data_IF_717477441975
#
_entry.id   IF_717477441975
#
_cell.length_a   1.000
_cell.length_b   1.000
_cell.length_c   1.000
_cell.angle_alpha   90.00
_cell.angle_beta   90.00
_cell.angle_gamma   90.00
#
_symmetry.space_group_name_H-M   'P 1'
#
loop_
_entity.id
_entity.type
_entity.pdbx_description
1 polymer ?
#
# COMPACT_ATOMS: atom_id res chain seq x y z
N UNK A 1 -16.23 17.83 -0.99
CA UNK A 1 -17.44 17.93 -1.61
C UNK A 1 -17.75 17.41 -3.48
N UNK A 2 -16.59 18.00 -3.77
CA UNK A 2 -16.62 17.56 -5.25
C UNK A 2 -16.62 15.97 -5.59
N UNK A 3 -16.10 15.38 -4.61
CA UNK A 3 -15.43 13.98 -4.56
C UNK A 3 -16.78 13.33 -4.17
N UNK A 4 -18.12 13.36 -3.75
CA UNK A 4 -18.89 12.59 -3.23
C UNK A 4 -19.69 11.94 -4.15
N UNK A 5 -20.06 12.75 -5.58
CA UNK A 5 -20.88 12.34 -6.51
C UNK A 5 -20.17 11.80 -7.65
N UNK A 6 -20.58 10.15 -7.81
CA UNK A 6 -19.89 9.24 -8.54
C UNK A 6 -19.39 8.34 -7.91
N UNK A 7 -19.10 8.03 -7.11
CA UNK A 7 -18.71 7.11 -6.55
C UNK A 7 -19.70 5.87 -5.71
N UNK A 8 -19.27 4.74 -5.75
CA UNK A 8 -19.96 3.96 -4.74
C UNK A 8 -19.82 2.79 -3.73
N UNK A 9 -19.24 3.78 -3.33
CA UNK A 9 -18.16 3.09 -1.98
C UNK A 9 -17.37 1.62 -2.22
N UNK A 10 -16.71 1.21 -3.20
CA UNK A 10 -15.93 0.27 -3.84
C UNK A 10 -14.75 0.40 -3.47
N UNK A 11 -14.38 2.08 -2.91
CA UNK A 11 -12.81 1.77 -2.67
C UNK A 11 -12.12 3.20 -3.02
N UNK A 12 -11.39 3.31 -1.83
CA UNK A 12 -10.28 4.89 -1.95
C UNK A 12 -9.14 4.16 -2.16
N UNK A 13 -7.87 4.98 -2.29
CA UNK A 13 -6.93 4.37 -2.58
C UNK A 13 -5.91 5.68 -2.74
N UNK A 14 -4.75 6.19 -1.80
CA UNK A 14 -3.75 7.47 -1.86
C UNK A 14 -2.26 6.46 -2.06
N UNK A 15 -1.26 6.96 -2.63
CA UNK A 15 0.17 6.91 -3.10
C UNK A 15 0.62 7.96 -2.20
N UNK A 16 1.64 8.27 -1.43
CA UNK A 16 1.90 9.82 -1.16
C UNK A 16 3.58 9.76 -0.55
N UNK A 17 4.19 10.62 -1.63
CA UNK A 17 5.56 10.75 -2.04
C UNK A 17 5.92 11.76 -1.37
N UNK A 18 7.09 11.89 -1.18
CA UNK A 18 8.12 12.91 -0.21
C UNK A 18 7.62 13.35 1.03
N UNK A 19 7.42 11.82 1.91
CA UNK A 19 6.99 12.35 3.18
C UNK A 19 7.69 13.21 4.11
N UNK A 20 6.49 13.59 5.11
CA UNK A 20 6.82 14.30 6.04
C UNK A 20 6.40 13.81 7.46
N UNK A 21 6.06 14.76 8.34
CA UNK A 21 5.13 14.20 9.30
C UNK A 21 6.21 13.02 10.29
N UNK A 22 5.64 12.08 10.79
CA UNK A 22 6.07 10.57 11.46
C UNK A 22 7.13 10.13 11.03
N UNK A 23 7.17 10.40 9.15
CA UNK A 23 8.27 9.60 8.56
C UNK A 23 9.28 10.74 7.90
N UNK A 24 9.48 12.01 8.49
CA UNK A 24 10.51 12.91 7.36
C UNK A 24 11.63 12.53 7.83
N UNK A 25 11.43 11.93 8.80
CA UNK A 25 13.53 11.42 9.35
C UNK A 25 13.92 9.82 8.96
N UNK A 26 13.08 9.34 8.45
CA UNK A 26 13.15 7.88 7.61
C UNK A 26 13.27 7.53 5.98
N UNK A 27 12.92 8.86 5.44
CA UNK A 27 13.01 8.89 3.84
C UNK A 27 13.92 8.01 3.35
N UNK A 28 14.97 7.68 3.56
CA UNK A 28 15.93 7.07 2.80
C UNK A 28 15.99 5.26 3.16
N UNK A 29 15.12 5.06 3.86
CA UNK A 29 15.35 3.19 4.17
C UNK A 29 13.80 3.17 3.76
N UNK A 30 13.49 1.87 3.08
CA UNK A 30 12.36 1.46 2.78
C UNK A 30 10.73 1.44 3.56
N UNK A 31 10.21 2.03 3.31
CA UNK A 31 9.08 2.02 3.80
C UNK A 31 8.04 0.76 3.45
N UNK A 32 7.03 -0.28 4.47
CA UNK A 32 6.52 -1.50 4.18
C UNK A 32 5.16 -0.51 4.60
N UNK A 33 4.05 -0.60 3.22
CA UNK A 33 3.22 -0.42 3.60
C UNK A 33 1.94 -1.42 2.82
N UNK A 34 1.53 -2.15 4.00
CA UNK A 34 0.22 -2.93 3.45
C UNK A 34 -0.85 -3.27 4.61
N UNK A 35 -1.83 -4.51 4.12
CA UNK A 35 -2.91 -4.81 4.97
C UNK A 35 -3.25 -6.20 5.29
N UNK A 36 -3.06 -6.52 6.34
CA UNK A 36 -2.67 -8.10 6.30
C UNK A 36 -3.68 -8.28 7.88
N UNK A 37 -3.54 -9.97 7.62
CA UNK A 37 -3.94 -10.70 9.11
C UNK A 37 -2.76 -10.70 10.20
N UNK A 38 -2.76 -11.01 11.19
CA UNK A 38 -1.85 -11.32 12.29
C UNK A 38 -0.82 -12.31 11.23
N UNK A 39 -1.53 -13.37 11.16
CA UNK A 39 -0.45 -14.33 10.49
C UNK A 39 0.45 -13.82 9.51
N UNK A 40 -0.25 -13.23 8.66
CA UNK A 40 0.50 -12.45 7.65
C UNK A 40 1.35 -11.67 7.81
N UNK A 41 1.09 -11.15 8.48
CA UNK A 41 2.24 -10.18 9.70
C UNK A 41 3.98 -11.02 9.83
N UNK A 42 3.61 -11.85 10.60
CA UNK A 42 4.18 -12.87 10.70
C UNK A 42 5.32 -13.64 9.89
N UNK A 43 4.48 -13.80 9.10
CA UNK A 43 4.78 -14.50 7.94
C UNK A 43 6.00 -13.48 7.12
N UNK A 44 5.97 -12.49 7.08
CA UNK A 44 6.35 -10.85 6.30
C UNK A 44 7.42 -10.18 6.83
N UNK A 45 7.34 -10.75 8.67
CA UNK A 45 8.54 -10.34 9.33
C UNK A 45 9.96 -11.14 9.06
N UNK A 46 9.00 -13.00 9.16
CA UNK A 46 10.43 -13.59 9.00
C UNK A 46 10.55 -13.92 7.35
N UNK A 47 10.22 -13.36 6.54
CA UNK A 47 10.57 -13.10 5.54
C UNK A 47 11.74 -12.07 5.19
N UNK A 48 11.33 -11.07 5.58
CA UNK A 48 12.27 -9.49 5.47
C UNK A 48 13.39 -10.08 6.29
N UNK A 49 12.90 -10.39 7.68
CA UNK A 49 14.34 -11.23 8.76
C UNK A 49 15.52 -12.28 7.75
N UNK A 50 14.84 -12.88 7.08
CA UNK A 50 15.79 -13.99 5.90
C UNK A 50 16.72 -13.79 5.14
N UNK A 51 15.81 -11.90 4.83
CA UNK A 51 16.66 -11.29 3.52
C UNK A 51 17.77 -10.25 3.99
N UNK A 52 17.90 -10.30 5.30
CA UNK A 52 18.21 -9.18 6.08
C UNK A 52 18.01 -7.66 6.33
N UNK A 53 16.91 -7.52 6.52
CA UNK A 53 16.07 -6.49 6.36
C UNK A 53 15.72 -6.01 8.20
N UNK A 54 16.17 -5.29 8.64
CA UNK A 54 15.68 -4.86 10.15
C UNK A 54 14.84 -3.47 10.27
N UNK A 55 14.00 -4.11 10.87
CA UNK A 55 13.23 -2.98 11.69
C UNK A 55 13.76 -1.87 12.14
N UNK A 56 12.88 -0.28 10.96
CA UNK A 56 14.10 0.58 12.02
C UNK A 56 12.83 1.93 12.28
N UNK A 57 11.86 2.14 12.20
CA UNK A 57 10.65 2.62 12.47
C UNK A 57 9.09 2.11 12.58
N UNK A 58 7.98 2.11 13.27
CA UNK A 58 6.83 1.35 13.09
C UNK A 58 6.36 2.39 13.51
N UNK A 59 5.11 2.55 12.43
CA UNK A 59 3.89 3.76 13.21
C UNK A 59 2.82 2.78 12.94
N UNK A 60 2.10 2.94 13.98
CA UNK A 60 0.88 2.55 14.10
C UNK A 60 -0.01 3.86 14.30
N UNK A 61 -0.76 4.28 12.93
CA UNK A 61 -1.89 5.30 12.91
C UNK A 61 -2.87 5.40 14.40
N UNK A 62 -3.20 6.54 14.80
CA UNK A 62 -4.29 6.19 15.82
C UNK A 62 -5.79 6.09 14.87
N UNK A 63 -6.54 5.63 15.08
CA UNK A 63 -7.32 4.92 14.17
C UNK A 63 -9.17 5.54 14.94
N UNK A 64 -10.11 5.84 14.12
CA UNK A 64 -11.30 6.60 15.03
C UNK A 64 -12.33 5.22 14.20
N UNK A 65 -12.93 4.45 15.53
CA UNK A 65 -13.94 3.49 15.33
C UNK A 65 -15.02 3.98 15.09
N UNK A 66 -15.37 4.34 13.48
CA UNK A 66 -16.95 4.67 12.98
C UNK A 66 -17.73 3.71 12.15
N UNK A 67 -19.20 4.13 12.60
CA UNK A 67 -19.82 3.42 11.55
C UNK A 67 -19.66 3.48 10.02
N UNK A 68 -20.00 2.45 9.27
CA UNK A 68 -19.95 2.38 8.27
C UNK A 68 -18.58 1.99 7.07
N UNK A 69 -17.42 1.25 7.49
CA UNK A 69 -16.25 0.48 7.65
C UNK A 69 -16.78 -0.99 8.00
N UNK A 70 -16.51 -2.00 7.80
CA UNK A 70 -16.41 -3.33 8.02
C UNK A 70 -15.42 -3.83 9.06
N UNK A 71 -15.54 -2.81 9.97
CA UNK A 71 -13.99 -3.64 11.24
C UNK A 71 -14.16 -5.27 11.28
N UNK A 72 -15.19 -5.37 11.38
CA UNK A 72 -14.58 -7.07 11.85
C UNK A 72 -13.67 -7.95 10.67
N UNK A 73 -13.62 -6.91 9.53
CA UNK A 73 -13.25 -7.67 8.39
C UNK A 73 -11.55 -6.54 8.01
N UNK A 74 -11.27 -5.50 8.85
CA UNK A 74 -10.61 -5.01 8.66
C UNK A 74 -9.01 -5.30 9.08
N UNK A 75 -8.23 -5.52 8.08
CA UNK A 75 -6.87 -5.88 8.51
C UNK A 75 -6.15 -5.21 9.30
N UNK A 76 -5.03 -5.54 9.86
CA UNK A 76 -3.88 -5.21 10.52
C UNK A 76 -3.45 -3.73 9.49
N UNK A 77 -3.45 -2.87 9.67
CA UNK A 77 -1.99 -1.85 9.13
C UNK A 77 -0.62 -1.80 9.50
N UNK A 78 0.16 -1.91 8.66
CA UNK A 78 1.39 -1.77 8.80
C UNK A 78 1.98 -0.55 8.02
N UNK A 79 2.91 0.63 8.24
CA UNK A 79 3.65 1.33 8.21
C UNK A 79 4.98 1.72 8.89
N UNK A 80 5.89 0.58 8.17
CA UNK A 80 6.93 0.20 8.91
C UNK A 80 8.17 0.41 7.98
N UNK A 81 8.99 0.94 8.67
CA UNK A 81 10.32 1.71 7.65
C UNK A 81 11.26 0.25 8.45
N UNK A 82 12.26 0.25 7.17
CA UNK A 82 13.23 -1.42 7.43
C UNK A 82 14.60 -0.30 7.08
N UNK A 83 15.79 -1.23 7.82
CA UNK A 83 17.13 -0.59 7.10
C UNK A 83 17.49 -1.80 6.11
N UNK A 84 18.13 -1.49 5.13
CA UNK A 84 18.40 -2.52 4.11
C UNK A 84 19.75 -3.87 5.11
N UNK A 85 19.28 -4.48 4.28
CA UNK A 85 20.80 -5.89 4.70
C UNK A 85 21.67 -5.18 4.73
N UNK A 86 22.96 -5.80 5.46
CA UNK A 86 24.05 -4.58 5.68
C UNK A 86 24.94 -4.97 4.44
N UNK A 87 24.87 -6.16 3.74
CA UNK A 87 25.36 -6.57 2.22
C UNK A 87 25.32 -5.59 1.14
N UNK A 88 24.20 -4.72 1.30
CA UNK A 88 23.50 -3.66 0.50
C UNK A 88 23.78 -2.06 1.21
N UNK A 89 24.98 -1.78 2.18
CA UNK A 89 24.77 -0.31 2.44
C UNK A 89 25.90 0.13 1.70
N UNK A 90 26.56 -0.18 0.54
CA UNK A 90 27.32 0.09 -0.18
C UNK A 90 27.14 -0.30 -1.69
N UNK A 91 26.13 -0.59 -1.75
CA UNK A 91 25.70 -0.95 -2.93
C UNK A 91 24.99 0.36 -3.84
N UNK A 92 24.92 0.33 -5.09
CA UNK A 92 24.35 1.16 -6.12
C UNK A 92 23.13 1.27 -5.79
N UNK A 93 22.04 2.54 -6.21
CA UNK A 93 21.15 2.60 -5.84
C UNK A 93 20.21 1.71 -7.49
N UNK A 94 20.93 1.03 -7.97
CA UNK A 94 20.18 0.52 -9.23
C UNK A 94 20.00 -0.98 -8.67
N UNK A 95 20.99 -1.27 -7.91
CA UNK A 95 21.06 -2.98 -7.05
C UNK A 95 19.68 -2.85 -5.84
N UNK A 96 20.22 -1.71 -5.22
CA UNK A 96 18.75 -1.49 -3.90
C UNK A 96 17.48 -1.36 -4.65
N UNK A 97 17.55 -0.87 -6.10
CA UNK A 97 16.19 -1.16 -6.16
C UNK A 97 15.67 -2.21 -7.33
N UNK A 98 16.52 -2.88 -7.46
CA UNK A 98 16.51 -4.71 -8.01
C UNK A 98 15.92 -5.22 -6.56
N UNK A 99 16.38 -4.98 -5.73
CA UNK A 99 16.34 -6.01 -4.40
C UNK A 99 14.82 -5.33 -4.41
N UNK A 100 14.58 -4.09 -3.86
CA UNK A 100 13.36 -3.96 -3.19
C UNK A 100 12.11 -3.92 -4.19
N UNK A 101 12.34 -4.08 -5.58
CA UNK A 101 11.26 -4.56 -6.39
C UNK A 101 10.64 -5.77 -6.45
N UNK A 102 12.10 -6.87 -6.43
CA UNK A 102 11.79 -8.50 -6.12
C UNK A 102 11.22 -8.88 -4.11
N UNK A 103 11.71 -8.01 -3.51
CA UNK A 103 10.83 -8.08 -2.14
C UNK A 103 9.73 -7.74 -1.94
N UNK A 104 8.89 -6.53 -3.30
CA UNK A 104 8.03 -6.18 -2.96
C UNK A 104 6.84 -7.00 -3.58
N UNK A 105 7.56 -7.94 -4.49
CA UNK A 105 6.72 -9.04 -5.42
C UNK A 105 6.54 -10.26 -4.59
N UNK A 106 7.77 -10.51 -3.92
CA UNK A 106 7.92 -11.83 -3.44
C UNK A 106 6.91 -11.74 -2.30
N UNK A 107 6.88 -10.61 -1.47
CA UNK A 107 5.91 -10.58 -0.37
C UNK A 107 4.37 -9.81 -1.35
N UNK A 108 4.06 -9.66 -2.21
CA UNK A 108 3.14 -9.75 -2.44
C UNK A 108 2.15 -11.42 -2.49
N UNK A 109 3.34 -12.13 -3.86
CA UNK A 109 2.84 -13.44 -3.65
C UNK A 109 2.72 -13.97 -2.50
N UNK A 110 3.58 -14.00 -1.06
CA UNK A 110 3.63 -14.76 -0.04
C UNK A 110 2.14 -14.40 0.87
N UNK A 111 1.50 -13.50 0.59
CA UNK A 111 0.16 -12.76 1.23
C UNK A 111 -1.13 -13.43 0.20
N UNK A 112 -0.61 -13.25 -0.82
CA UNK A 112 -1.76 -13.84 -1.58
C UNK A 112 -2.44 -14.77 -2.07
N UNK A 113 -1.13 -16.04 -1.71
CA UNK A 113 -1.28 -17.39 -1.95
C UNK A 113 -2.02 -17.68 -0.73
N UNK A 114 -1.71 -17.49 0.53
CA UNK A 114 -2.89 -17.45 1.92
C UNK A 114 -3.98 -16.90 1.69
N UNK A 115 -4.42 -15.81 1.05
CA UNK A 115 -5.32 -14.83 1.35
C UNK A 115 -4.96 -14.09 2.94
N UNK A 116 -4.22 -13.47 2.78
CA UNK A 116 -3.84 -13.38 4.43
C UNK A 116 -3.03 -11.63 4.05
N UNK A 117 -3.52 -10.89 3.21
CA UNK A 117 -3.37 -9.46 2.93
C UNK A 117 -2.43 -9.14 1.61
N UNK A 118 -2.24 -7.81 1.86
CA UNK A 118 -1.98 -7.40 0.74
C UNK A 118 -1.04 -6.16 0.43
N UNK A 119 0.15 -6.34 0.26
CA UNK A 119 1.32 -5.48 0.54
C UNK A 119 1.53 -4.38 -1.14
N UNK A 120 1.25 -3.31 -0.48
CA UNK A 120 0.66 -1.78 -1.49
C UNK A 120 2.12 -1.50 -1.88
N UNK A 121 2.96 -1.64 -1.04
CA UNK A 121 4.31 -1.26 -1.93
C UNK A 121 5.44 -1.25 -0.37
N UNK A 122 6.66 -1.13 -1.09
CA UNK A 122 7.64 -1.10 -0.21
C UNK A 122 8.97 -0.83 -1.00
N UNK A 123 9.16 0.51 -0.60
CA UNK A 123 9.70 1.72 -1.05
C UNK A 123 9.97 2.90 -0.24
N UNK A 124 11.81 3.14 -0.38
CA UNK A 124 11.74 4.70 0.23
C UNK A 124 10.77 5.83 0.21
N UNK A 125 10.59 6.28 0.82
CA UNK A 125 10.02 7.68 1.03
C UNK A 125 8.70 7.55 -0.13
N UNK A 126 7.91 6.54 0.45
CA UNK A 126 6.82 6.41 -0.29
C UNK A 126 5.63 5.59 0.66
N UNK A 127 4.59 6.04 0.44
CA UNK A 127 3.61 5.41 1.58
C UNK A 127 2.38 5.29 0.56
N UNK A 128 1.59 3.98 0.41
CA UNK A 128 0.59 3.62 -0.01
C UNK A 128 -0.66 3.58 1.10
N UNK A 129 -1.63 3.77 0.78
CA UNK A 129 -2.90 3.14 1.56
C UNK A 129 -4.52 3.25 1.08
N UNK A 130 -4.49 2.10 1.36
CA UNK A 130 -5.89 1.43 0.21
C UNK A 130 -7.22 0.77 1.39
N UNK A 131 -8.35 1.67 1.23
CA UNK A 131 -9.48 0.91 1.86
C UNK A 131 -10.15 0.75 0.99
N UNK A 132 -11.61 -0.03 1.03
CA UNK A 132 -13.14 0.18 0.73
C UNK A 132 -13.91 0.43 1.81
N UNK A 133 -14.58 1.38 0.71
CA UNK A 133 -15.81 2.19 1.72
C UNK A 133 -15.74 3.56 1.54
N UNK A 134 -16.64 4.79 1.62
CA UNK A 134 -16.84 5.86 1.50
C UNK A 134 -15.25 6.61 1.89
N UNK A 135 -14.60 7.52 0.97
CA UNK A 135 -13.75 8.35 1.35
C UNK A 135 -13.74 8.83 2.46
N UNK A 136 -15.06 9.74 2.77
CA UNK A 136 -14.80 10.28 4.20
C UNK A 136 -14.61 9.84 5.88
N UNK A 137 -15.85 8.37 5.51
CA UNK A 137 -15.26 7.15 6.66
C UNK A 137 -13.61 7.05 6.36
N UNK A 138 -13.25 6.36 5.86
CA UNK A 138 -11.60 6.50 5.44
C UNK A 138 -11.16 7.51 6.09
N UNK A 139 -11.24 8.54 5.56
CA UNK A 139 -10.29 9.86 5.84
C UNK A 139 -10.34 9.95 7.57
N UNK A 140 -11.88 9.92 8.13
CA UNK A 140 -12.55 9.84 9.70
C UNK A 140 -11.39 9.03 10.58
N UNK A 141 -11.58 7.33 9.74
CA UNK A 141 -10.97 6.19 10.05
C UNK A 141 -9.39 6.14 10.79
N UNK A 142 -8.73 7.17 9.66
CA UNK A 142 -7.08 7.24 9.84
C UNK A 142 -7.29 8.95 10.11
N UNK A 143 -7.79 9.49 10.74
CA UNK A 143 -7.93 10.82 11.20
C UNK A 143 -7.01 11.89 10.61
N UNK A 144 -7.71 11.57 8.92
CA UNK A 144 -6.59 12.57 8.36
C UNK A 144 -6.81 14.08 8.20
N UNK A 145 -7.99 14.38 9.13
CA UNK A 145 -8.29 15.52 9.41
C UNK A 145 -7.90 16.41 10.30
N UNK A 146 -7.46 15.40 10.96
CA UNK A 146 -6.44 16.36 12.00
C UNK A 146 -5.36 17.09 12.05
N UNK A 147 -5.06 18.14 12.82
CA UNK A 147 -3.93 19.63 12.32
C UNK A 147 -2.72 18.25 12.94
N UNK A 148 -1.12 18.62 12.34
CA UNK A 148 -0.47 17.95 13.22
C UNK A 148 -0.60 16.71 12.51
N UNK A 149 -1.32 16.16 11.44
CA UNK A 149 -1.07 14.54 10.75
C UNK A 149 -0.30 14.16 10.70
N UNK A 150 0.26 12.51 11.46
CA UNK A 150 1.60 11.74 10.54
C UNK A 150 1.37 11.87 9.08
N UNK A 151 0.52 11.77 8.32
CA UNK A 151 0.13 11.55 7.16
C UNK A 151 0.86 13.04 6.55
N UNK A 152 1.48 13.18 6.03
CA UNK A 152 2.18 14.29 5.96
C UNK A 152 3.18 13.83 4.15
N UNK A 153 2.99 14.64 3.03
CA UNK A 153 3.61 14.56 1.99
C UNK A 153 3.32 15.86 0.97
N UNK A 154 4.27 15.65 -0.21
CA UNK A 154 4.67 16.87 -0.76
C UNK A 154 3.69 16.46 -2.03
N UNK A 155 3.39 15.35 -2.36
CA UNK A 155 3.06 14.61 -3.51
C UNK A 155 1.96 13.55 -3.53
N UNK A 156 0.24 13.92 -3.61
CA UNK A 156 -0.65 13.02 -3.16
C UNK A 156 -1.74 12.45 -4.44
N UNK A 157 -1.30 11.22 -4.64
CA UNK A 157 -2.23 10.71 -6.00
C UNK A 157 -3.25 9.87 -5.37
N UNK A 158 -4.65 10.80 -5.33
CA UNK A 158 -5.57 9.48 -5.11
C UNK A 158 -6.52 9.58 -5.93
N UNK A 159 -7.39 8.16 -5.33
CA UNK A 159 -8.63 7.90 -6.37
C UNK A 159 -9.45 7.58 -5.45
N UNK A 160 -11.03 7.44 -5.98
CA UNK A 160 -12.11 6.82 -5.41
C UNK A 160 -12.29 6.26 -6.06
N UNK A 161 -12.84 4.70 -6.23
CA UNK A 161 -13.07 3.56 -7.12
C UNK A 161 -14.34 3.75 -7.14
N UNK A 162 -14.85 4.01 -8.59
CA UNK A 162 -16.11 3.26 -8.89
C UNK A 162 -16.30 2.03 -9.64
N UNK A 163 -16.75 0.71 -8.72
CA UNK A 163 -16.84 -0.24 -9.37
C UNK A 163 -17.82 -0.17 -10.61
N UNK A 164 -17.77 -1.05 -11.02
CA UNK A 164 -18.64 -1.60 -13.02
C UNK A 164 -19.61 -3.03 -12.66
N UNK A 165 -18.41 -3.46 -12.63
CA UNK A 165 -18.96 -5.07 -12.99
C UNK A 165 -17.87 -6.37 -12.04
N UNK A 166 -17.12 -6.04 -11.07
CA UNK A 166 -16.17 -6.74 -10.50
C UNK A 166 -16.15 -6.91 -9.18
N UNK A 167 -16.31 -7.46 -8.49
CA UNK A 167 -16.18 -7.95 -7.04
C UNK A 167 -15.01 -7.15 -6.16
N UNK A 168 -15.71 -6.25 -5.18
CA UNK A 168 -14.81 -5.04 -4.80
C UNK A 168 -13.41 -5.42 -3.69
N UNK A 169 -12.63 -5.72 -4.09
CA UNK A 169 -11.46 -5.84 -3.73
C UNK A 169 -10.46 -4.46 -2.91
N UNK A 170 -10.12 -4.50 -2.14
CA UNK A 170 -9.25 -3.66 -1.23
C UNK A 170 -7.84 -3.45 -1.61
N UNK A 171 -7.08 -4.50 -2.50
CA UNK A 171 -5.97 -3.93 -3.20
C UNK A 171 -6.06 -3.37 -4.60
N UNK A 172 -7.40 -3.69 -5.09
CA UNK A 172 -7.53 -3.09 -6.85
C UNK A 172 -7.71 -1.47 -6.81
N UNK A 173 -8.05 -1.05 -5.65
CA UNK A 173 -8.75 0.36 -5.81
C UNK A 173 -6.99 1.36 -6.19
N UNK A 174 -7.48 2.24 -7.26
CA UNK A 174 -5.98 3.15 -7.62
C UNK A 174 -6.04 4.42 -6.62
N UNK A 175 -4.35 4.97 -7.07
CA UNK A 175 -3.32 4.75 -7.76
C UNK A 175 -2.42 3.25 -7.25
N UNK A 176 -1.58 2.59 -8.19
CA UNK A 176 -0.77 1.24 -7.73
C UNK A 176 0.57 1.97 -8.03
N UNK A 177 1.33 1.57 -7.11
CA UNK A 177 2.74 1.57 -7.09
C UNK A 177 3.64 0.70 -7.21
N UNK A 178 4.83 0.66 -7.88
CA UNK A 178 5.76 -0.33 -8.21
C UNK A 178 6.92 0.65 -8.59
N UNK A 179 8.47 0.38 -8.09
CA UNK A 179 9.47 0.74 -9.01
C UNK A 179 9.60 2.03 -8.89
N UNK A 180 9.35 2.96 -8.28
CA UNK A 180 9.39 4.28 -8.17
C UNK A 180 8.13 5.34 -8.85
N UNK A 181 7.18 4.22 -10.09
CA UNK A 181 6.25 4.60 -10.92
C UNK A 181 5.09 4.62 -9.91
N UNK A 182 3.86 5.67 -9.89
CA UNK A 182 2.55 5.45 -9.76
C UNK A 182 1.94 5.37 -10.58
N UNK A 183 1.01 4.56 -11.36
CA UNK A 183 0.02 4.60 -12.31
C UNK A 183 -1.34 4.74 -11.86
N UNK A 184 -2.45 5.31 -12.22
CA UNK A 184 -3.33 5.83 -12.10
C UNK A 184 -4.04 5.22 -13.11
N UNK A 185 -5.49 4.71 -13.01
CA UNK A 185 -6.22 4.60 -14.30
C UNK A 185 -7.84 4.61 -13.80
N UNK A 186 -8.66 5.37 -14.75
CA UNK A 186 -10.03 5.42 -14.68
C UNK A 186 -10.35 5.04 -16.11
N UNK A 187 -11.09 4.03 -16.27
CA UNK A 187 -11.74 3.53 -17.30
C UNK A 187 -12.07 1.56 -16.96
N UNK A 188 -12.83 1.24 -18.19
CA UNK A 188 -12.97 -0.15 -18.13
C UNK A 188 -11.59 -1.05 -19.20
N UNK A 189 -11.07 -2.00 -18.78
CA UNK A 189 -10.88 -3.20 -19.87
C UNK A 189 -11.79 -3.98 -20.05
N UNK A 190 -12.25 -3.52 -21.07
CA UNK A 190 -13.03 -4.95 -22.11
C UNK A 190 -12.73 -6.33 -22.44
N UNK A 191 -11.45 -6.38 -22.49
CA UNK A 191 -10.83 -7.30 -22.84
C UNK A 191 -9.86 -7.75 -21.36
N UNK A 192 -9.96 -7.80 -20.34
CA UNK A 192 -9.68 -8.38 -19.11
C UNK A 192 -9.07 -9.61 -19.28
N UNK A 193 -9.86 -10.82 -19.68
CA UNK A 193 -9.54 -12.20 -19.60
C UNK A 193 -8.20 -12.17 -20.61
N UNK A 194 -8.70 -11.44 -22.21
CA UNK A 194 -7.84 -12.15 -22.67
C UNK A 194 -6.48 -11.43 -22.81
N UNK A 195 -5.99 -9.81 -22.18
CA UNK A 195 -4.75 -9.35 -21.81
C UNK A 195 -4.44 -10.07 -20.74
N UNK A 196 -5.04 -10.67 -19.62
CA UNK A 196 -4.48 -11.90 -18.76
C UNK A 196 -4.00 -12.84 -19.50
N UNK A 197 -4.77 -13.65 -20.11
CA UNK A 197 -4.12 -14.95 -20.35
C UNK A 197 -2.69 -14.63 -21.54
N UNK A 198 -2.68 -13.40 -22.04
CA UNK A 198 -1.53 -13.14 -23.12
C UNK A 198 -0.50 -12.70 -22.14
N UNK A 199 -0.54 -11.95 -20.94
CA UNK A 199 0.68 -11.91 -20.14
C UNK A 199 1.02 -13.27 -18.85
N UNK A 200 0.49 -13.73 -19.07
CA UNK A 200 0.25 -15.42 -18.63
C UNK A 200 1.35 -16.18 -19.24
N UNK A 201 1.15 -15.87 -20.92
CA UNK A 201 1.81 -17.02 -22.03
C UNK A 201 2.83 -15.98 -21.88
N UNK A 202 3.19 -15.13 -21.31
CA UNK A 202 5.09 -14.63 -21.53
C UNK A 202 5.68 -14.89 -20.71
N UNK A 203 5.72 -16.16 -19.71
CA UNK A 203 6.03 -16.29 -18.78
C UNK A 203 6.23 -17.64 -18.96
#
# INVERSE_FOLDING_TARGET
>A
LAMQEGHDNSGFAMVMQDLGGAFANFKEFPLLSMACTSEGLDRVEEFLEKLGFTPKFDYQPDVDDRPGLDFQKMPNYVFRNYRYPESYNNCSWEDKKRLLVNTCLSLRKLLSEGGQGYVYSFWPDVLTLKEVGDPRDIGTYFQMWNEGHWLQARVISAQCRQNTNYKIVRYAAHPFFLEGYTLMGNGEDTFYQKNKEFLNGLH
#
